data_IF_213572160058
#
_entry.id   IF_213572160058
#
_cell.length_a   1.000
_cell.length_b   1.000
_cell.length_c   1.000
_cell.angle_alpha   90.00
_cell.angle_beta   90.00
_cell.angle_gamma   90.00
#
_symmetry.space_group_name_H-M   'P 1'
#
loop_
_entity.id
_entity.type
_entity.pdbx_description
1 polymer ?
#
# COMPACT_ATOMS: atom_id res chain seq x y z
N UNK A 1 -0.73 19.90 5.92
CA UNK A 1 -1.39 19.59 7.48
C UNK A 1 -1.11 18.63 8.21
N UNK A 2 -0.95 18.44 9.45
CA UNK A 2 -0.04 17.66 10.42
C UNK A 2 -0.97 16.56 10.55
N UNK A 3 -0.55 15.39 11.07
CA UNK A 3 -1.58 14.24 11.15
C UNK A 3 -1.41 14.35 12.38
N UNK A 4 -2.84 13.99 13.04
CA UNK A 4 -3.19 13.94 14.47
C UNK A 4 -3.40 12.71 15.43
N UNK A 5 -2.74 12.65 16.17
CA UNK A 5 -2.73 11.14 17.23
C UNK A 5 -3.96 10.93 17.46
N UNK A 6 -4.46 9.72 17.92
CA UNK A 6 -5.56 9.17 18.33
C UNK A 6 -6.06 9.73 19.28
N UNK A 7 -4.87 10.54 20.59
CA UNK A 7 -5.30 11.12 21.54
C UNK A 7 -5.65 12.26 21.19
N UNK A 8 -5.19 13.30 20.27
CA UNK A 8 -5.49 14.25 20.23
C UNK A 8 -7.01 14.60 19.06
N UNK A 9 -6.99 13.64 18.33
CA UNK A 9 -8.62 13.66 17.93
C UNK A 9 -9.64 13.14 18.85
N UNK A 10 -9.32 12.30 19.97
CA UNK A 10 -10.26 11.63 20.85
C UNK A 10 -10.83 13.43 21.89
N UNK A 11 -9.32 14.22 22.02
CA UNK A 11 -9.61 15.32 22.97
C UNK A 11 -10.24 16.02 22.34
N UNK A 12 -10.56 16.11 21.03
CA UNK A 12 -10.72 17.33 20.01
C UNK A 12 -12.85 17.70 20.30
N UNK A 13 -13.13 18.97 20.71
CA UNK A 13 -14.20 19.10 21.06
C UNK A 13 -15.46 19.13 20.47
N UNK A 14 -15.30 19.02 18.98
CA UNK A 14 -16.19 19.22 17.71
C UNK A 14 -16.16 17.25 17.82
N UNK A 15 -15.43 16.66 17.88
CA UNK A 15 -15.57 15.11 17.42
C UNK A 15 -16.15 14.69 18.59
N UNK A 16 -15.85 15.39 20.43
CA UNK A 16 -16.65 14.99 21.64
C UNK A 16 -18.10 15.04 20.95
N UNK A 17 -18.30 16.54 20.62
CA UNK A 17 -19.79 16.63 20.08
C UNK A 17 -20.64 16.26 19.19
N UNK A 18 -19.70 15.40 18.26
CA UNK A 18 -20.39 14.77 17.56
C UNK A 18 -21.17 13.35 17.86
N UNK A 19 -19.81 13.02 18.91
CA UNK A 19 -19.79 11.26 19.38
C UNK A 19 -20.89 11.35 20.29
N UNK A 20 -21.44 12.94 21.13
CA UNK A 20 -22.35 12.71 21.92
C UNK A 20 -23.62 13.03 21.17
N UNK A 21 -24.05 13.71 19.89
CA UNK A 21 -24.92 14.21 19.19
C UNK A 21 -25.65 13.05 18.53
N UNK A 22 -24.64 11.88 18.63
CA UNK A 22 -24.92 10.37 17.87
C UNK A 22 -24.66 9.52 18.81
N UNK A 23 -24.52 9.63 20.36
CA UNK A 23 -24.75 8.67 21.42
C UNK A 23 -23.90 7.82 21.30
N UNK A 24 -22.96 7.95 20.11
CA UNK A 24 -21.24 6.89 20.45
C UNK A 24 -20.70 7.54 21.67
N UNK A 25 -20.12 6.12 21.94
CA UNK A 25 -19.28 6.00 23.22
C UNK A 25 -18.14 6.80 22.59
N UNK A 26 -16.88 7.26 22.91
CA UNK A 26 -16.06 7.66 22.62
C UNK A 26 -14.77 6.60 23.02
N UNK A 27 -15.30 5.64 24.05
CA UNK A 27 -14.55 4.29 24.28
C UNK A 27 -14.33 3.52 22.94
N UNK A 28 -15.66 3.18 22.29
CA UNK A 28 -15.48 2.36 21.32
C UNK A 28 -15.21 2.69 20.33
N UNK A 29 -15.08 4.64 19.95
CA UNK A 29 -14.86 4.95 18.75
C UNK A 29 -13.18 5.46 18.93
N UNK A 30 -12.29 5.00 20.10
CA UNK A 30 -11.32 4.98 20.67
C UNK A 30 -10.80 3.39 20.22
N UNK A 31 -11.42 2.53 20.12
CA UNK A 31 -11.19 1.11 19.83
C UNK A 31 -11.04 1.28 18.45
N UNK A 32 -12.10 1.79 17.57
CA UNK A 32 -11.89 1.70 16.03
C UNK A 32 -10.94 2.45 15.37
N UNK A 33 -10.15 3.37 16.29
CA UNK A 33 -9.06 4.41 15.92
C UNK A 33 -7.79 3.48 15.75
N UNK A 34 -7.78 2.78 17.25
CA UNK A 34 -6.49 1.89 17.31
C UNK A 34 -6.67 0.77 16.19
N UNK A 35 -7.59 0.43 16.24
CA UNK A 35 -7.78 -1.01 15.01
C UNK A 35 -7.36 -0.42 13.68
N UNK A 36 -7.82 0.84 13.29
CA UNK A 36 -7.65 1.31 12.02
C UNK A 36 -6.44 1.44 11.81
N UNK A 37 -5.91 2.45 12.99
CA UNK A 37 -4.15 2.58 12.57
C UNK A 37 -3.49 1.22 12.07
N UNK A 38 -3.84 0.68 13.38
CA UNK A 38 -2.82 -1.04 13.16
C UNK A 38 -3.18 -1.48 11.32
N UNK A 39 -4.50 -1.40 10.91
CA UNK A 39 -4.85 -1.65 9.90
C UNK A 39 -3.50 -1.25 8.62
N UNK A 40 -3.40 0.17 9.01
CA UNK A 40 -2.61 0.85 7.86
C UNK A 40 -2.06 0.76 8.06
N UNK A 41 -0.93 0.52 9.13
CA UNK A 41 0.82 0.42 9.45
C UNK A 41 1.14 -0.97 8.95
N UNK A 42 -0.05 -2.63 9.04
CA UNK A 42 -0.06 -3.43 8.09
C UNK A 42 -0.12 -3.32 6.47
N UNK A 43 -0.68 -2.59 6.30
CA UNK A 43 -0.75 -2.30 4.41
C UNK A 43 0.07 -1.22 4.40
N UNK A 44 0.85 -0.48 5.07
CA UNK A 44 2.24 0.05 4.39
C UNK A 44 3.42 -0.92 4.76
N UNK A 45 3.40 -1.88 5.89
CA UNK A 45 4.05 -3.31 5.57
C UNK A 45 4.44 -3.82 4.54
N UNK A 46 2.96 -4.52 3.94
CA UNK A 46 3.08 -5.08 2.77
C UNK A 46 3.23 -4.34 1.58
N UNK A 47 2.85 -3.46 1.54
CA UNK A 47 3.62 -2.66 0.04
C UNK A 47 5.00 -2.15 0.26
N UNK A 48 5.59 -2.70 1.18
CA UNK A 48 7.07 -2.46 0.83
C UNK A 48 8.02 -4.13 0.87
N UNK A 49 6.85 -4.99 1.11
CA UNK A 49 7.32 -6.58 0.62
C UNK A 49 7.06 -6.61 -0.99
N UNK A 50 6.59 -5.95 -1.40
CA UNK A 50 5.68 -6.04 -3.30
C UNK A 50 6.49 -5.66 -4.16
N UNK A 51 7.99 -5.16 -3.88
CA UNK A 51 8.52 -4.28 -4.56
C UNK A 51 10.01 -4.91 -5.20
N UNK A 52 10.21 -6.61 -5.28
CA UNK A 52 10.93 -7.30 -6.08
C UNK A 52 10.61 -8.29 -7.25
N UNK A 53 10.57 -7.67 -8.35
CA UNK A 53 9.86 -7.90 -9.95
C UNK A 53 11.16 -9.13 -10.18
N UNK A 54 10.54 -10.07 -9.96
CA UNK A 54 11.79 -11.46 -10.69
C UNK A 54 12.29 -10.78 -11.94
N UNK A 55 13.79 -10.45 -11.91
CA UNK A 55 14.52 -10.38 -12.97
C UNK A 55 14.82 -12.03 -13.54
N UNK A 56 13.69 -11.62 -14.37
CA UNK A 56 13.82 -12.87 -15.71
C UNK A 56 14.60 -12.60 -16.93
N UNK A 57 16.47 -12.45 -16.43
CA UNK A 57 17.00 -12.05 -17.81
C UNK A 57 17.95 -13.56 -17.44
N UNK A 58 17.98 -13.73 -19.42
CA UNK A 58 19.03 -14.83 -19.48
C UNK A 58 18.34 -15.82 -20.08
N UNK A 59 17.95 -16.11 -21.11
CA UNK A 59 18.58 -17.39 -21.99
C UNK A 59 18.41 -17.18 -23.74
N UNK A 60 18.83 -16.20 -24.13
CA UNK A 60 20.22 -16.38 -25.30
C UNK A 60 19.70 -17.23 -25.79
N UNK A 61 20.05 -17.34 -27.37
CA UNK A 61 20.63 -17.51 -28.85
C UNK A 61 19.23 -18.69 -29.15
N UNK A 62 18.63 -17.81 -30.32
CA UNK A 62 18.71 -18.56 -31.79
C UNK A 62 18.23 -16.47 -32.39
N UNK A 63 18.64 -16.25 -33.70
CA UNK A 63 20.04 -17.00 -34.72
C UNK A 63 21.08 -15.84 -35.28
N UNK A 64 22.27 -16.16 -35.13
CA UNK A 64 23.09 -15.57 -35.82
C UNK A 64 22.63 -15.55 -37.95
N UNK A 65 22.69 -14.76 -38.24
CA UNK A 65 23.33 -14.23 -39.69
C UNK A 65 23.66 -15.64 -40.37
N UNK A 66 23.07 -15.79 -42.07
CA UNK A 66 23.78 -16.08 -43.15
C UNK A 66 23.20 -15.06 -44.11
N UNK A 67 24.13 -14.44 -44.75
CA UNK A 67 24.13 -13.63 -45.77
C UNK A 67 24.44 -14.42 -46.63
N UNK A 68 24.30 -14.69 -48.21
CA UNK A 68 25.64 -15.38 -49.26
C UNK A 68 25.14 -16.38 -50.15
N UNK A 69 24.89 -16.43 -51.44
CA UNK A 69 24.95 -17.61 -52.49
C UNK A 69 24.38 -18.91 -52.61
N UNK A 70 23.65 -19.23 -53.84
CA UNK A 70 24.25 -19.01 -55.13
C UNK A 70 23.26 -19.70 -56.60
N UNK A 71 23.83 -19.36 -57.63
CA UNK A 71 22.87 -19.43 -58.48
C UNK A 71 21.93 -20.82 -59.30
N UNK A 72 21.31 -20.47 -59.98
CA UNK A 72 21.10 -21.78 -60.63
C UNK A 72 19.77 -22.69 -60.80
N UNK A 73 19.07 -22.74 -61.90
CA UNK A 73 18.93 -23.11 -63.56
C UNK A 73 17.61 -22.77 -64.25
#
# INVERSE_FOLDING_TARGET
>A
MRDMTISEILCDPLIRQLMRADRVSLDVFATLLREAAARADAQAMKGFSAAVPPDDNEASEQSRETIMQTEAV
#
